data_IF_363634507394
#
_entry.id   IF_363634507394
#
_cell.length_a   1.000
_cell.length_b   1.000
_cell.length_c   1.000
_cell.angle_alpha   90.00
_cell.angle_beta   90.00
_cell.angle_gamma   90.00
#
_symmetry.space_group_name_H-M   'P 1'
#
loop_
_entity.id
_entity.type
_entity.pdbx_description
1 polymer ?
#
# COMPACT_ATOMS: atom_id res chain seq x y z
N UNK A 1 -21.69 1.57 2.80
CA UNK A 1 -21.99 2.81 1.87
C UNK A 1 -21.94 2.26 0.60
N UNK A 2 -22.19 3.19 -0.49
CA UNK A 2 -22.11 3.31 -1.51
C UNK A 2 -20.62 3.52 -1.95
N UNK A 3 -20.11 3.33 -2.96
CA UNK A 3 -18.54 3.68 -3.74
C UNK A 3 -18.65 5.76 -3.15
N UNK A 4 -19.33 5.92 -4.14
CA UNK A 4 -19.26 7.27 -4.19
C UNK A 4 -19.60 8.39 -3.05
N UNK A 5 -20.43 7.76 -2.16
CA UNK A 5 -20.71 8.30 -0.49
C UNK A 5 -19.10 8.35 0.25
N UNK A 6 -18.58 6.75 -0.02
CA UNK A 6 -17.68 6.32 0.77
C UNK A 6 -15.94 7.54 0.09
N UNK A 7 -16.30 7.36 -1.33
CA UNK A 7 -14.97 8.79 -1.54
C UNK A 7 -15.50 10.36 -0.66
N UNK A 8 -16.85 10.61 -0.49
CA UNK A 8 -16.90 11.77 -0.42
C UNK A 8 -16.58 12.01 1.15
N UNK A 9 -17.17 10.94 2.06
CA UNK A 9 -17.53 10.91 3.40
C UNK A 9 -16.84 10.37 4.23
N UNK A 10 -16.14 9.27 3.95
CA UNK A 10 -15.35 7.96 4.80
C UNK A 10 -14.30 9.22 5.23
N UNK A 11 -13.70 8.75 6.57
CA UNK A 11 -12.62 8.81 7.29
C UNK A 11 -12.72 10.36 7.95
N UNK A 12 -14.11 10.89 8.01
CA UNK A 12 -14.18 12.39 8.08
C UNK A 12 -15.47 12.66 9.33
N UNK A 13 -15.32 13.14 10.51
CA UNK A 13 -16.37 13.45 11.35
C UNK A 13 -16.34 15.19 11.14
N UNK A 14 -17.61 15.75 11.39
CA UNK A 14 -17.64 17.17 11.82
C UNK A 14 -16.64 17.42 13.21
N UNK A 15 -16.25 18.72 12.78
CA UNK A 15 -14.96 18.91 13.78
C UNK A 15 -16.03 19.24 15.07
N UNK A 16 -15.74 18.59 16.34
CA UNK A 16 -16.43 19.12 17.40
C UNK A 16 -16.48 20.28 17.60
N UNK A 17 -15.18 21.21 17.80
CA UNK A 17 -15.09 22.55 18.15
C UNK A 17 -15.45 23.47 17.21
N UNK A 18 -15.23 23.62 15.95
CA UNK A 18 -15.29 24.58 15.45
C UNK A 18 -16.61 24.46 13.92
N UNK A 19 -17.05 23.19 14.36
CA UNK A 19 -18.63 21.95 13.49
C UNK A 19 -18.31 22.68 11.99
N UNK A 20 -16.92 22.70 11.36
CA UNK A 20 -16.51 22.39 10.09
C UNK A 20 -16.94 21.38 9.62
N UNK A 21 -17.48 21.77 8.32
CA UNK A 21 -18.10 20.59 7.80
C UNK A 21 -16.94 19.50 6.79
N UNK A 22 -16.12 20.71 6.01
CA UNK A 22 -14.75 20.64 5.54
C UNK A 22 -13.57 19.55 5.93
N UNK A 23 -12.57 19.13 5.54
CA UNK A 23 -11.89 18.34 6.55
C UNK A 23 -10.63 19.55 6.92
N UNK A 24 -9.99 20.13 8.25
CA UNK A 24 -9.28 21.26 8.02
C UNK A 24 -8.19 20.77 7.59
N UNK A 25 -7.23 21.66 7.24
CA UNK A 25 -5.63 21.52 7.25
C UNK A 25 -5.11 21.50 8.12
N UNK A 26 -4.53 20.61 8.88
CA UNK A 26 -3.68 20.92 10.49
C UNK A 26 -1.72 21.35 9.57
N UNK A 27 -1.49 22.47 9.24
CA UNK A 27 -0.55 22.75 8.88
C UNK A 27 0.50 23.38 9.96
N UNK A 28 0.69 21.79 10.92
CA UNK A 28 2.08 22.10 12.21
C UNK A 28 2.81 20.47 11.66
N UNK A 29 3.69 21.13 12.63
CA UNK A 29 5.00 19.68 12.60
C UNK A 29 4.82 19.23 14.51
N UNK A 30 4.17 19.48 15.14
CA UNK A 30 4.04 18.54 16.16
C UNK A 30 3.17 18.90 17.24
N UNK A 31 2.75 18.43 17.83
CA UNK A 31 1.60 18.78 18.68
C UNK A 31 1.96 18.61 20.15
N UNK A 32 1.20 19.72 21.23
CA UNK A 32 1.51 19.88 22.63
C UNK A 32 0.86 18.43 23.57
N UNK A 33 1.48 18.43 24.46
CA UNK A 33 1.27 17.16 25.35
C UNK A 33 -0.04 17.76 26.35
N UNK A 34 -0.79 16.99 27.40
CA UNK A 34 -1.54 17.34 28.35
C UNK A 34 -0.38 17.34 29.55
N UNK A 35 0.49 16.18 29.79
CA UNK A 35 1.27 16.23 30.90
C UNK A 35 2.25 15.20 29.99
N UNK A 36 3.93 15.16 30.79
CA UNK A 36 4.51 14.41 30.82
C UNK A 36 3.91 12.97 30.84
N UNK A 37 3.21 12.19 31.50
CA UNK A 37 2.35 10.94 31.27
C UNK A 37 1.69 10.75 29.69
N UNK A 38 1.14 11.39 29.84
CA UNK A 38 0.17 11.78 28.27
C UNK A 38 1.14 11.54 27.09
N UNK A 39 2.46 12.35 27.09
CA UNK A 39 3.81 12.33 26.22
C UNK A 39 3.91 10.81 26.27
N UNK A 40 4.30 10.27 27.03
CA UNK A 40 4.89 8.98 27.10
C UNK A 40 3.89 7.83 26.61
N UNK A 41 2.61 7.99 27.17
CA UNK A 41 1.62 6.87 26.45
C UNK A 41 1.54 6.99 25.11
N UNK A 42 1.52 7.94 24.53
CA UNK A 42 1.18 8.46 23.05
C UNK A 42 2.64 7.67 22.31
N UNK A 43 3.83 7.98 22.87
CA UNK A 43 5.18 7.73 22.48
C UNK A 43 5.36 5.82 22.52
N UNK A 44 4.40 5.14 23.33
CA UNK A 44 4.06 3.64 23.84
C UNK A 44 2.98 2.97 22.93
N UNK A 45 2.41 4.41 22.65
CA UNK A 45 1.36 3.38 21.72
C UNK A 45 0.20 2.83 22.50
N UNK A 46 -0.07 3.35 23.70
CA UNK A 46 -1.02 3.18 25.07
C UNK A 46 -2.01 3.58 24.59
N UNK A 47 -1.95 4.84 23.95
CA UNK A 47 -3.24 6.06 23.89
C UNK A 47 -3.37 6.16 22.38
N UNK A 48 -3.99 6.86 21.46
CA UNK A 48 -4.55 6.72 19.86
C UNK A 48 -4.30 8.60 20.38
N UNK A 49 -3.83 9.23 19.72
CA UNK A 49 -3.30 10.78 19.36
C UNK A 49 -2.35 10.92 18.15
N UNK A 50 -1.95 12.70 18.26
CA UNK A 50 -0.86 13.37 17.40
C UNK A 50 0.49 13.52 18.07
N UNK A 51 1.58 13.16 17.40
CA UNK A 51 2.50 13.70 18.17
C UNK A 51 3.88 14.42 17.18
N UNK A 52 3.74 14.00 15.67
CA UNK A 52 4.31 14.96 14.84
C UNK A 52 3.89 13.90 13.52
N UNK A 53 3.72 15.41 12.75
CA UNK A 53 3.22 15.14 11.16
C UNK A 53 3.81 14.04 10.47
N UNK A 54 5.17 14.07 9.90
CA UNK A 54 5.73 12.97 9.61
C UNK A 54 5.40 11.28 10.02
N UNK A 55 4.60 11.33 11.17
CA UNK A 55 4.30 9.95 11.54
C UNK A 55 2.57 10.03 11.13
N UNK A 56 2.08 11.35 11.91
CA UNK A 56 0.83 11.26 11.74
C UNK A 56 0.27 12.75 11.25
N UNK A 57 -0.94 13.31 10.82
CA UNK A 57 -1.32 14.37 10.92
C UNK A 57 -2.96 14.20 10.51
N UNK A 58 -3.85 14.66 11.04
CA UNK A 58 -5.53 14.80 11.21
C UNK A 58 -6.09 14.91 9.83
N UNK A 59 -4.93 15.71 8.56
CA UNK A 59 -5.78 16.03 7.06
C UNK A 59 -5.33 14.71 6.50
N UNK A 60 -4.42 14.20 6.55
CA UNK A 60 -3.41 13.13 6.12
C UNK A 60 -4.62 11.85 6.57
N UNK A 61 -4.88 11.75 8.03
CA UNK A 61 -5.02 10.47 8.21
C UNK A 61 -6.69 10.07 7.69
N UNK A 62 -7.87 11.78 7.28
CA UNK A 62 -8.99 10.89 6.26
C UNK A 62 -8.79 10.90 5.35
N UNK A 63 -7.52 10.71 4.50
CA UNK A 63 -7.08 10.47 3.22
C UNK A 63 -6.70 8.99 3.67
N UNK A 64 -6.24 8.25 4.68
CA UNK A 64 -5.87 6.97 4.72
C UNK A 64 -7.19 6.32 5.14
N UNK A 65 -7.75 7.10 6.27
CA UNK A 65 -9.33 6.15 6.64
C UNK A 65 -10.36 6.25 4.88
N UNK A 66 -10.51 7.05 4.40
CA UNK A 66 -11.06 6.96 3.00
C UNK A 66 -10.67 6.17 2.49
N UNK A 67 -9.65 6.05 1.83
CA UNK A 67 -9.12 4.68 0.88
C UNK A 67 -9.00 3.44 1.39
N UNK A 68 -8.58 2.81 2.55
CA UNK A 68 -8.39 2.14 3.24
C UNK A 68 -10.26 1.23 3.01
N UNK A 69 -11.38 2.27 3.80
CA UNK A 69 -12.77 1.95 3.39
C UNK A 69 -13.20 1.69 1.58
N UNK A 70 -12.58 2.80 1.06
CA UNK A 70 -12.89 2.37 -0.66
C UNK A 70 -12.18 0.82 -1.30
N UNK A 71 -10.98 0.58 -0.42
CA UNK A 71 -10.37 -0.73 -1.04
C UNK A 71 -11.17 -1.77 -0.03
N UNK A 72 -11.74 -1.71 1.19
CA UNK A 72 -12.21 -2.51 1.69
C UNK A 72 -10.80 -3.38 2.87
N UNK A 73 -9.83 -2.46 2.77
CA UNK A 73 -8.65 -2.84 4.03
C UNK A 73 -8.79 -2.31 5.05
N UNK A 74 -7.72 -2.74 6.14
CA UNK A 74 -7.43 -2.61 7.54
C UNK A 74 -7.53 -0.71 7.67
N UNK A 75 -6.33 -0.77 7.22
CA UNK A 75 -5.74 0.42 7.54
C UNK A 75 -5.10 1.06 6.06
N UNK A 76 -4.63 2.54 5.68
CA UNK A 76 -3.56 2.93 4.67
C UNK A 76 -2.90 3.67 5.55
N UNK A 77 -1.62 3.67 4.21
CA UNK A 77 -0.72 4.94 5.01
C UNK A 77 -0.44 5.86 3.23
N UNK A 78 -0.01 7.08 3.80
CA UNK A 78 0.44 7.82 3.00
C UNK A 78 1.52 8.47 3.34
N UNK A 79 2.21 8.40 1.93
CA UNK A 79 3.87 8.33 1.72
C UNK A 79 4.04 9.13 0.60
N UNK A 80 5.34 10.11 0.54
CA UNK A 80 5.48 11.29 -0.41
C UNK A 80 5.61 10.80 -1.85
N UNK A 81 5.34 9.66 -2.14
CA UNK A 81 5.06 8.81 -3.78
C UNK A 81 4.90 7.89 -3.82
N UNK A 82 3.84 7.26 -4.73
CA UNK A 82 3.87 6.06 -5.11
C UNK A 82 5.53 5.26 -4.93
N UNK A 83 6.13 5.49 -5.22
CA UNK A 83 7.83 4.72 -4.96
C UNK A 83 7.81 4.69 -4.00
N UNK A 84 7.93 5.79 -3.21
CA UNK A 84 7.88 5.29 -1.64
C UNK A 84 7.10 4.17 -0.87
N UNK A 85 5.71 4.39 -1.70
CA UNK A 85 4.45 3.09 -1.10
C UNK A 85 5.00 1.87 -1.41
N UNK A 86 5.35 1.73 -2.98
CA UNK A 86 5.81 0.37 -3.41
C UNK A 86 7.43 0.19 -2.57
N UNK A 87 8.42 1.04 -2.76
CA UNK A 87 9.48 0.75 -1.98
C UNK A 87 9.58 0.39 -0.28
N UNK A 88 8.08 0.84 0.37
CA UNK A 88 8.09 0.71 2.09
C UNK A 88 7.34 -0.83 2.22
N UNK A 89 6.18 -1.21 1.24
CA UNK A 89 5.27 -2.05 1.18
C UNK A 89 6.61 -3.55 0.78
N UNK A 90 7.50 -3.68 0.01
CA UNK A 90 8.34 -4.41 -0.28
C UNK A 90 9.25 -4.55 0.83
N UNK A 91 10.29 -3.35 1.52
CA UNK A 91 10.97 -3.48 2.65
C UNK A 91 10.57 -3.71 3.87
N UNK A 92 9.21 -3.68 4.19
CA UNK A 92 8.08 -4.52 5.01
C UNK A 92 8.53 -5.81 5.18
N UNK A 93 8.41 -6.64 4.27
CA UNK A 93 8.17 -8.25 3.97
C UNK A 93 9.39 -8.86 3.71
N UNK A 94 10.64 -7.80 3.42
CA UNK A 94 11.97 -8.44 2.50
C UNK A 94 13.14 -8.19 3.50
N UNK A 95 14.10 -9.14 4.01
CA UNK A 95 15.57 -9.00 4.33
C UNK A 95 16.70 -8.88 3.13
N UNK A 96 17.71 -8.49 3.18
CA UNK A 96 19.16 -8.85 2.49
C UNK A 96 19.10 -10.49 2.35
N UNK A 97 18.95 -10.88 1.69
CA UNK A 97 19.34 -12.87 1.20
C UNK A 97 17.76 -13.29 1.15
N UNK A 98 16.65 -12.25 1.36
CA UNK A 98 15.82 -12.95 0.79
C UNK A 98 15.07 -12.66 -1.06
N UNK A 99 14.31 -13.34 -1.29
CA UNK A 99 13.83 -12.94 -2.76
C UNK A 99 12.13 -12.69 -3.24
N UNK A 100 12.23 -11.73 -4.18
CA UNK A 100 10.67 -11.59 -4.24
C UNK A 100 10.31 -12.34 -6.01
N UNK A 101 9.19 -12.30 -6.18
CA UNK A 101 8.11 -12.53 -7.71
C UNK A 101 7.96 -11.15 -7.96
N UNK A 102 7.94 -11.14 -8.98
CA UNK A 102 7.14 -10.32 -10.05
C UNK A 102 6.78 -10.11 -11.31
N UNK A 103 5.47 -9.63 -11.38
CA UNK A 103 5.36 -9.03 -13.15
C UNK A 103 6.22 -8.84 -13.78
N UNK A 104 6.64 -9.28 -15.19
CA UNK A 104 7.96 -8.38 -15.76
C UNK A 104 7.25 -7.28 -16.38
N UNK A 105 5.93 -6.60 -16.75
CA UNK A 105 5.41 -5.56 -17.15
C UNK A 105 5.20 -4.76 -16.57
N UNK A 106 5.81 -3.80 -15.86
CA UNK A 106 6.09 -2.87 -14.83
C UNK A 106 6.02 -1.48 -14.89
N UNK A 107 5.62 -0.90 -14.27
CA UNK A 107 6.09 0.80 -14.45
C UNK A 107 7.88 0.84 -14.46
N UNK A 108 7.79 2.00 -15.34
CA UNK A 108 9.27 2.24 -15.38
C UNK A 108 10.13 1.98 -14.15
N UNK A 109 9.79 2.71 -13.01
CA UNK A 109 10.40 3.47 -11.59
C UNK A 109 10.20 1.85 -10.74
N UNK A 110 9.14 1.12 -11.18
CA UNK A 110 9.09 -0.16 -10.49
C UNK A 110 10.26 -1.03 -10.52
N UNK A 111 10.27 -0.86 -11.82
CA UNK A 111 10.95 -1.94 -12.86
C UNK A 111 12.77 -1.63 -12.61
N UNK A 112 12.76 -0.57 -12.23
CA UNK A 112 14.41 -0.27 -12.31
C UNK A 112 14.48 -0.65 -10.35
N UNK A 113 13.49 -0.53 -9.54
CA UNK A 113 13.76 -0.80 -8.15
C UNK A 113 13.70 -2.01 -7.95
N UNK A 114 13.06 -2.76 -8.89
CA UNK A 114 12.96 -4.06 -8.93
C UNK A 114 14.51 -4.68 -9.63
N UNK A 115 14.67 -3.91 -10.14
CA UNK A 115 15.60 -4.86 -10.98
C UNK A 115 17.57 -4.80 -10.83
N UNK A 116 17.37 -3.46 -10.88
CA UNK A 116 18.62 -2.49 -10.03
C UNK A 116 19.25 -2.62 -8.72
N UNK A 117 17.88 -2.22 -8.11
CA UNK A 117 17.92 -1.46 -6.81
C UNK A 117 17.95 -2.13 -5.63
N UNK A 118 17.14 -3.03 -5.83
CA UNK A 118 17.05 -4.19 -4.70
C UNK A 118 18.08 -4.91 -4.45
N UNK A 119 18.87 -5.51 -5.84
CA UNK A 119 19.62 -6.57 -5.67
C UNK A 119 21.12 -5.84 -5.25
N UNK A 120 21.39 -4.50 -5.40
CA UNK A 120 21.90 -4.02 -4.80
C UNK A 120 21.95 -3.49 -3.11
N UNK A 121 20.84 -4.01 -2.78
CA UNK A 121 20.35 -4.42 -1.14
C UNK A 121 20.38 -5.09 -0.93
N UNK A 122 20.60 -6.23 -1.56
CA UNK A 122 20.97 -8.15 -1.55
C UNK A 122 19.61 -8.79 -1.32
N UNK A 123 18.34 -8.29 -2.20
CA UNK A 123 17.11 -8.90 -2.16
C UNK A 123 17.04 -9.62 -3.78
N UNK A 124 17.10 -10.65 -4.19
CA UNK A 124 16.43 -11.47 -5.42
C UNK A 124 15.52 -10.59 -5.73
N UNK A 125 15.53 -10.32 -7.35
CA UNK A 125 13.48 -10.34 -7.91
C UNK A 125 13.75 -11.60 -9.22
N UNK A 126 12.68 -12.12 -9.27
CA UNK A 126 12.21 -13.24 -10.16
C UNK A 126 11.28 -13.10 -10.77
N UNK A 127 11.54 -12.41 -12.45
CA UNK A 127 10.37 -12.00 -13.30
C UNK A 127 9.33 -13.41 -13.36
N UNK A 128 8.22 -13.05 -13.47
CA UNK A 128 7.20 -14.22 -13.74
C UNK A 128 6.12 -13.42 -15.24
N UNK A 129 5.78 -14.30 -15.95
CA UNK A 129 5.04 -13.59 -17.18
C UNK A 129 3.36 -13.17 -16.54
N UNK A 130 2.63 -12.25 -16.97
CA UNK A 130 2.20 -11.33 -16.15
C UNK A 130 0.79 -12.10 -16.88
N UNK A 131 0.69 -13.57 -17.93
CA UNK A 131 -0.71 -13.93 -18.36
C UNK A 131 -0.02 -15.74 -17.74
N UNK A 132 0.93 -15.94 -17.02
CA UNK A 132 1.33 -17.13 -16.67
C UNK A 132 1.30 -17.07 -14.96
N UNK A 133 0.22 -16.75 -14.22
CA UNK A 133 0.10 -17.69 -12.85
C UNK A 133 0.56 -18.27 -12.23
N UNK A 134 0.75 -19.71 -13.44
CA UNK A 134 1.29 -20.84 -12.74
C UNK A 134 2.47 -21.25 -13.15
N UNK A 135 3.48 -20.36 -13.49
CA UNK A 135 5.15 -20.47 -13.48
C UNK A 135 5.14 -20.23 -12.20
N UNK A 136 4.60 -19.28 -11.01
CA UNK A 136 4.85 -18.63 -10.09
C UNK A 136 5.24 -20.00 -9.07
N UNK A 137 4.88 -21.15 -8.97
CA UNK A 137 5.32 -22.12 -8.31
C UNK A 137 6.64 -22.76 -8.88
N UNK A 138 7.02 -22.58 -9.81
CA UNK A 138 8.39 -23.14 -10.45
C UNK A 138 9.82 -21.96 -9.73
N UNK A 139 8.94 -20.48 -9.46
CA UNK A 139 10.09 -19.73 -8.61
C UNK A 139 9.95 -19.07 -7.43
N UNK A 140 9.12 -20.32 -6.41
CA UNK A 140 9.66 -20.28 -5.36
C UNK A 140 10.41 -20.73 -4.38
N UNK A 141 11.25 -20.35 -3.30
CA UNK A 141 12.05 -20.89 -2.41
C UNK A 141 11.50 -20.77 -1.55
N UNK A 142 12.41 -21.45 0.04
CA UNK A 142 12.23 -20.84 1.47
C UNK A 142 12.84 -19.16 1.58
N UNK A 143 13.42 -18.58 0.81
CA UNK A 143 13.05 -17.56 0.35
C UNK A 143 12.24 -16.47 0.16
N UNK A 144 11.78 -16.94 -0.64
CA UNK A 144 10.32 -16.03 -1.35
C UNK A 144 9.48 -15.53 -0.27
N UNK A 145 9.41 -14.30 -0.08
CA UNK A 145 8.27 -13.53 0.44
C UNK A 145 7.23 -12.79 0.05
N UNK A 146 7.11 -12.43 -1.35
CA UNK A 146 5.93 -11.89 -2.08
C UNK A 146 5.89 -12.01 -3.19
N UNK A 147 4.51 -12.49 -3.78
CA UNK A 147 4.59 -12.18 -5.49
C UNK A 147 4.29 -10.27 -4.94
N UNK A 148 4.25 -9.86 -6.54
CA UNK A 148 3.94 -8.16 -6.79
C UNK A 148 3.93 -8.51 -8.07
N UNK A 149 2.52 -7.73 -8.44
CA UNK A 149 1.60 -7.12 -9.70
C UNK A 149 1.60 -5.69 -9.78
N UNK A 150 1.54 -5.17 -11.21
CA UNK A 150 0.53 -4.24 -11.68
C UNK A 150 -0.85 -4.89 -11.99
N UNK A 151 -1.93 -4.12 -11.55
CA UNK A 151 -3.16 -4.56 -12.09
C UNK A 151 -3.58 -4.16 -13.74
N UNK A 152 -3.12 -2.88 -13.89
CA UNK A 152 -2.46 -3.41 -15.43
C UNK A 152 -1.33 -2.30 -15.45
N UNK A 153 -0.43 -3.28 -16.42
CA UNK A 153 1.20 -3.25 -16.59
C UNK A 153 1.59 -2.24 -17.52
N UNK A 154 2.48 -1.06 -17.15
CA UNK A 154 3.18 -0.17 -17.95
C UNK A 154 4.26 -0.36 -18.50
N UNK A 155 4.07 -0.15 -19.55
CA UNK A 155 3.51 0.97 -20.89
C UNK A 155 2.46 -0.34 -21.72
N UNK A 156 2.48 -1.58 -21.21
CA UNK A 156 2.16 -2.88 -22.32
C UNK A 156 0.60 -2.91 -22.32
N UNK A 157 0.31 -1.56 -21.19
CA UNK A 157 -1.65 -2.54 -20.80
C UNK A 157 -2.33 -3.40 -21.24
N UNK A 158 -1.16 -4.46 -20.62
CA UNK A 158 -1.58 -5.63 -20.27
C UNK A 158 -2.83 -6.03 -18.96
N UNK A 159 -3.96 -6.68 -19.02
CA UNK A 159 -4.62 -6.86 -18.33
C UNK A 159 -3.95 -8.11 -16.90
N UNK A 160 -3.88 -8.27 -15.74
CA UNK A 160 -3.38 -9.05 -15.03
C UNK A 160 -4.92 -9.74 -14.37
N UNK A 161 -4.55 -10.91 -14.33
CA UNK A 161 -5.61 -12.27 -13.56
C UNK A 161 -5.62 -12.10 -11.91
N UNK A 162 -5.86 -11.02 -11.51
CA UNK A 162 -5.63 -10.52 -9.97
C UNK A 162 -6.00 -12.09 -9.05
N UNK A 163 -7.21 -12.80 -9.38
CA UNK A 163 -7.90 -13.98 -8.64
C UNK A 163 -6.59 -15.05 -9.00
N UNK A 164 -6.16 -15.40 -10.50
CA UNK A 164 -5.35 -16.19 -10.78
C UNK A 164 -4.05 -16.20 -9.84
N UNK A 165 -3.13 -14.88 -9.89
CA UNK A 165 -2.06 -14.46 -9.25
C UNK A 165 -2.14 -14.65 -7.71
N UNK A 166 -3.39 -14.66 -7.15
CA UNK A 166 -3.43 -14.48 -6.06
C UNK A 166 -3.55 -16.18 -5.11
N UNK A 167 -4.80 -16.76 -6.47
CA UNK A 167 -4.58 -18.38 -6.35
C UNK A 167 -3.20 -19.14 -6.09
N UNK A 168 -2.49 -18.32 -7.37
CA UNK A 168 -1.03 -19.40 -7.15
C UNK A 168 0.26 -18.90 -6.11
N UNK A 169 -0.07 -17.50 -5.82
CA UNK A 169 1.01 -16.72 -4.36
C UNK A 169 0.62 -17.60 -3.29
N UNK A 170 -0.77 -17.91 -2.72
CA UNK A 170 -1.67 -18.13 -1.96
C UNK A 170 -1.30 -19.29 -1.33
N UNK A 171 -1.15 -20.46 -2.49
CA UNK A 171 -1.19 -21.73 -2.70
C UNK A 171 0.13 -22.12 -2.21
N UNK A 172 1.32 -21.11 -2.22
CA UNK A 172 2.59 -21.55 -1.89
C UNK A 172 2.99 -21.01 -0.87
N UNK A 173 1.86 -20.21 0.25
CA UNK A 173 1.49 -19.33 1.58
C UNK A 173 2.36 -17.88 1.41
N UNK A 174 2.07 -17.26 0.18
CA UNK A 174 2.48 -15.64 -0.29
C UNK A 174 1.92 -14.94 -0.35
N UNK A 175 1.83 -13.67 0.68
CA UNK A 175 0.93 -12.61 0.32
C UNK A 175 1.19 -12.18 -1.24
N UNK A 176 0.70 -11.61 -1.63
CA UNK A 176 0.51 -10.89 -3.00
C UNK A 176 0.19 -9.30 -2.90
N UNK A 177 0.57 -8.82 -3.33
CA UNK A 177 0.39 -6.99 -3.14
C UNK A 177 0.50 -6.88 -5.15
N UNK A 178 -0.53 -5.92 -4.77
CA UNK A 178 -0.63 -5.14 -6.30
C UNK A 178 -0.71 -3.74 -6.37
N UNK A 179 -0.22 -3.44 -7.25
CA UNK A 179 -0.18 -2.16 -8.13
C UNK A 179 -1.73 -1.68 -8.49
N UNK A 180 -2.22 -0.78 -8.43
CA UNK A 180 -3.39 -0.70 -8.81
C UNK A 180 -3.91 1.30 -9.42
N UNK A 181 -2.49 1.30 -9.61
CA UNK A 181 -2.77 2.81 -9.28
C UNK A 181 -3.65 3.29 -10.91
N UNK A 182 -3.43 2.70 -12.26
CA UNK A 182 -4.02 2.91 -12.96
C UNK A 182 -5.53 2.46 -13.20
N UNK A 183 -5.93 1.58 -12.52
CA UNK A 183 -7.41 1.17 -12.24
C UNK A 183 -8.58 1.14 -10.93
N UNK A 184 -7.53 1.85 -9.91
CA UNK A 184 -8.28 3.16 -9.05
C UNK A 184 -9.33 1.93 -8.22
N UNK A 185 -9.09 2.22 -6.95
CA UNK A 185 -9.99 1.27 -6.25
C UNK A 185 -11.57 0.99 -6.80
N UNK A 186 -11.96 1.98 -7.29
CA UNK A 186 -13.37 2.23 -7.46
C UNK A 186 -13.98 0.84 -9.00
N UNK A 187 -12.40 0.90 -9.97
CA UNK A 187 -12.68 -0.48 -11.24
C UNK A 187 -12.18 -1.74 -10.58
N UNK A 188 -11.04 -1.78 -9.46
CA UNK A 188 -10.43 -2.79 -9.08
C UNK A 188 -10.22 -2.96 -7.77
N UNK A 189 -11.13 -3.46 -7.02
CA UNK A 189 -11.11 -3.12 -5.91
C UNK A 189 -10.05 -5.01 -5.29
N UNK A 190 -9.12 -4.58 -5.83
CA UNK A 190 -7.97 -5.69 -5.52
C UNK A 190 -7.66 -6.20 -4.02
N UNK A 191 -7.98 -5.53 -2.94
CA UNK A 191 -7.91 -6.52 -1.62
C UNK A 191 -9.31 -7.76 -1.86
N UNK A 192 -10.70 -7.13 -2.33
CA UNK A 192 -11.64 -8.20 -2.87
C UNK A 192 -11.27 -9.23 -3.57
N UNK A 193 -11.01 -9.62 -4.70
CA UNK A 193 -9.87 -9.95 -5.63
C UNK A 193 -8.92 -11.14 -5.29
N UNK A 194 -8.21 -10.78 -3.78
CA UNK A 194 -7.16 -11.80 -3.12
C UNK A 194 -6.01 -10.94 -3.22
N UNK A 195 -5.36 -9.86 -3.24
CA UNK A 195 -4.84 -9.08 -2.41
C UNK A 195 -4.53 -9.09 -0.97
N UNK A 196 -3.65 -8.49 -0.36
CA UNK A 196 -3.54 -8.74 0.33
C UNK A 196 -2.91 -7.03 0.71
N UNK A 197 -1.91 -6.33 -0.04
CA UNK A 197 -1.53 -4.80 0.66
C UNK A 197 -2.00 -4.27 -1.19
N UNK A 198 -2.14 -3.27 -0.78
CA UNK A 198 -2.16 -2.47 -2.55
C UNK A 198 -1.68 -1.36 -2.43
N UNK A 199 -0.84 -0.94 -3.56
CA UNK A 199 -0.22 0.30 -3.30
C UNK A 199 -0.73 1.02 -4.73
N UNK A 200 -0.83 2.44 -4.49
CA UNK A 200 -1.56 3.36 -5.22
C UNK A 200 -0.64 4.90 -5.07
N UNK A 201 -0.36 5.29 -6.34
CA UNK A 201 0.05 6.52 -6.93
C UNK A 201 -1.04 7.68 -7.16
N UNK A 202 -1.29 8.64 -6.27
CA UNK A 202 -2.58 9.46 -6.56
C UNK A 202 -2.43 10.90 -7.47
N UNK A 203 -1.14 10.78 -7.96
CA UNK A 203 -1.08 11.72 -9.12
C UNK A 203 -1.02 11.69 -10.66
N UNK A 204 -1.66 10.41 -10.96
CA UNK A 204 -2.11 10.00 -12.18
C UNK A 204 -3.31 9.91 -12.49
#
# INVERSE_FOLDING_TARGET
MRPETIALHAGYQIDPTTKAVAVPIYQTTSYAFDNTQHGADLFNLEVAGNIYTRIMNPTTAVLEARLAELEGGIAALCVASGMAAITYAVQTLVSAGDNIIATKTLYGGTYNLFAHTLPHQGVEVRFVDPNRPEDIAGLVDAKTKLVYCESIGNPAINVVDIPAFADAAHAQGLPLVVDTTVATPLSCPALKLGAHIVVEHLTT
#
